data_IF_051951375536
#
_entry.id   IF_051951375536
#
_cell.length_a   1.000
_cell.length_b   1.000
_cell.length_c   1.000
_cell.angle_alpha   90.00
_cell.angle_beta   90.00
_cell.angle_gamma   90.00
#
_symmetry.space_group_name_H-M   'P 1'
#
loop_
_entity.id
_entity.type
_entity.pdbx_description
1 polymer ?
#
# COMPACT_ATOMS: atom_id res chain seq x y z
N UNK A 1 0.96 19.05 -14.94
CA UNK A 1 1.96 18.37 -14.46
C UNK A 1 2.49 17.58 -12.71
N UNK A 2 0.81 17.82 -11.77
CA UNK A 2 0.41 16.68 -10.64
C UNK A 2 0.64 14.93 -10.97
N UNK A 3 0.28 14.40 -12.01
CA UNK A 3 0.26 13.15 -12.67
C UNK A 3 1.94 12.84 -13.00
N UNK A 4 2.91 13.82 -13.27
CA UNK A 4 3.71 13.24 -13.04
C UNK A 4 4.69 13.10 -11.78
N UNK A 5 4.05 13.71 -11.08
CA UNK A 5 5.11 13.97 -9.66
C UNK A 5 4.62 13.12 -9.26
N UNK A 6 3.63 12.75 -8.70
CA UNK A 6 3.03 10.91 -8.06
C UNK A 6 3.80 9.98 -9.36
N UNK A 7 4.09 9.82 -10.24
CA UNK A 7 4.56 8.89 -10.76
C UNK A 7 5.97 8.39 -10.12
N UNK A 8 6.86 9.81 -10.38
CA UNK A 8 8.14 10.05 -10.06
C UNK A 8 8.19 9.57 -8.65
N UNK A 9 7.36 9.73 -7.43
CA UNK A 9 7.00 9.46 -6.09
C UNK A 9 7.20 8.26 -6.03
N UNK A 10 6.32 7.54 -6.48
CA UNK A 10 5.99 6.02 -6.65
C UNK A 10 7.17 5.75 -6.90
N UNK A 11 8.07 5.95 -8.09
CA UNK A 11 9.17 5.19 -8.57
C UNK A 11 10.34 5.29 -8.03
N UNK A 12 10.52 6.46 -7.11
CA UNK A 12 11.49 6.56 -6.52
C UNK A 12 10.92 5.74 -5.05
N UNK A 13 9.98 5.77 -4.22
CA UNK A 13 9.33 4.36 -3.47
C UNK A 13 10.09 3.21 -3.89
N UNK A 14 9.54 2.72 -4.89
CA UNK A 14 10.22 1.81 -5.49
C UNK A 14 11.82 1.25 -5.53
N UNK A 15 12.60 2.24 -5.81
CA UNK A 15 14.27 2.21 -5.48
C UNK A 15 14.52 2.00 -4.72
N UNK A 16 13.73 2.60 -3.56
CA UNK A 16 14.57 2.42 -1.94
C UNK A 16 13.69 1.17 -1.18
N UNK A 17 12.39 0.95 -1.66
CA UNK A 17 12.40 -0.54 -1.43
C UNK A 17 12.97 -1.65 -2.04
N UNK A 18 13.54 -1.54 -2.95
CA UNK A 18 14.86 -2.37 -3.47
C UNK A 18 16.08 -2.37 -3.18
N UNK A 19 16.31 -1.23 -2.33
CA UNK A 19 17.67 -0.85 -1.79
C UNK A 19 17.21 -1.48 0.08
N UNK A 20 16.25 -1.92 0.43
CA UNK A 20 16.10 -1.82 2.16
C UNK A 20 15.61 -0.77 2.44
N UNK A 21 15.82 0.34 1.89
CA UNK A 21 15.28 2.00 2.57
C UNK A 21 13.99 2.25 2.76
N UNK A 22 13.29 0.91 3.69
CA UNK A 22 11.61 0.98 3.58
C UNK A 22 11.25 2.01 4.77
N UNK A 23 11.52 2.89 5.65
CA UNK A 23 10.91 3.85 5.98
C UNK A 23 11.30 5.02 4.73
N UNK A 24 12.04 5.19 3.84
CA UNK A 24 11.79 5.90 3.03
C UNK A 24 11.10 5.93 1.99
N UNK A 25 11.27 4.88 1.29
CA UNK A 25 10.16 4.08 0.31
C UNK A 25 8.86 4.48 0.94
N UNK A 26 8.30 4.26 2.38
CA UNK A 26 7.11 4.64 2.93
C UNK A 26 6.80 5.94 2.64
N UNK A 27 7.57 6.84 2.67
CA UNK A 27 7.38 8.48 2.67
C UNK A 27 6.48 8.86 1.54
N UNK A 28 7.75 8.32 0.40
CA UNK A 28 7.59 8.61 -1.09
C UNK A 28 6.23 7.55 -1.46
N UNK A 29 5.82 6.89 -0.97
CA UNK A 29 4.78 5.83 -1.19
C UNK A 29 3.55 6.70 -0.41
N UNK A 30 3.40 7.38 0.52
CA UNK A 30 2.65 8.01 1.00
C UNK A 30 2.32 9.47 0.48
N UNK A 31 3.34 9.71 -0.47
CA UNK A 31 3.18 11.06 -0.76
C UNK A 31 2.52 11.14 -2.17
N UNK A 32 2.94 9.77 -2.92
CA UNK A 32 2.00 9.36 -4.35
C UNK A 32 0.76 8.63 -3.73
N UNK A 33 0.28 8.31 -3.01
CA UNK A 33 -1.11 7.90 -2.45
C UNK A 33 -1.94 8.86 -2.23
N UNK A 34 -1.18 9.91 -1.20
CA UNK A 34 -2.53 11.23 -0.96
C UNK A 34 -2.41 11.86 -2.22
N UNK A 35 -1.96 12.03 -3.14
CA UNK A 35 -1.67 12.24 -4.34
C UNK A 35 -2.65 11.68 -5.69
N UNK A 36 -3.39 10.46 -5.11
CA UNK A 36 -4.41 9.28 -5.86
C UNK A 36 -3.77 8.68 -6.84
N UNK A 37 -2.59 8.03 -6.37
CA UNK A 37 -1.68 6.82 -7.00
C UNK A 37 -1.57 5.65 -6.53
N UNK A 38 -3.20 4.92 -6.78
CA UNK A 38 -3.63 3.88 -6.16
C UNK A 38 -2.34 2.45 -5.89
N UNK A 39 -1.67 2.62 -6.84
CA UNK A 39 -0.32 1.70 -7.17
C UNK A 39 0.49 2.23 -5.59
N UNK A 40 0.82 3.32 -5.62
CA UNK A 40 1.58 3.94 -4.23
C UNK A 40 0.58 3.34 -2.62
N UNK A 41 -0.31 3.82 -3.14
CA UNK A 41 -1.20 3.02 -1.93
C UNK A 41 -1.60 2.02 -1.78
N UNK A 42 -1.28 0.93 -2.83
CA UNK A 42 -1.09 -0.48 -2.33
C UNK A 42 0.16 -1.07 -1.87
N UNK A 43 1.20 -0.40 -2.53
CA UNK A 43 2.68 -0.53 -1.82
C UNK A 43 2.65 -0.33 -0.42
N UNK A 44 2.47 1.08 0.00
CA UNK A 44 2.41 0.99 0.99
C UNK A 44 1.53 0.64 2.27
N UNK A 45 0.47 -0.24 1.79
CA UNK A 45 -0.06 -1.06 2.17
C UNK A 45 0.52 -2.19 2.48
N UNK A 46 1.53 -2.68 1.60
CA UNK A 46 2.44 -4.08 1.65
C UNK A 46 3.75 -3.34 3.31
N UNK A 47 3.61 -2.37 2.68
CA UNK A 47 4.99 -1.69 4.02
C UNK A 47 4.62 -1.56 5.12
N UNK A 48 3.45 -1.53 5.38
CA UNK A 48 2.42 -1.07 6.77
C UNK A 48 2.45 -2.45 7.18
N UNK A 49 1.47 -3.39 6.36
CA UNK A 49 1.74 -4.99 7.07
C UNK A 49 2.94 -5.50 7.52
N UNK A 50 3.62 -5.79 6.97
CA UNK A 50 5.49 -5.87 6.88
C UNK A 50 5.20 -4.93 8.39
N UNK A 51 5.58 -4.25 8.50
CA UNK A 51 5.50 -3.11 9.89
C UNK A 51 4.85 -3.62 10.99
N UNK A 52 3.89 -4.79 10.68
CA UNK A 52 2.68 -5.26 11.67
C UNK A 52 1.34 -4.28 11.72
N UNK A 53 1.08 -2.96 11.23
CA UNK A 53 0.13 -2.14 11.09
C UNK A 53 -0.93 -2.93 10.29
N UNK A 54 -1.19 -3.68 10.18
CA UNK A 54 -2.45 -4.23 9.04
C UNK A 54 -3.83 -3.03 9.20
N UNK A 55 -3.62 -2.58 10.23
CA UNK A 55 -4.95 -1.61 10.34
C UNK A 55 -4.76 -0.78 9.55
N UNK A 56 -3.88 -0.03 9.23
CA UNK A 56 -3.43 0.90 8.32
C UNK A 56 -2.86 0.23 7.30
N UNK A 57 -2.77 -0.47 6.81
CA UNK A 57 -2.91 -1.26 5.74
C UNK A 57 -4.01 -1.29 4.98
N UNK A 58 -4.76 -2.13 5.67
CA UNK A 58 -6.39 -2.14 5.68
C UNK A 58 -7.09 -0.92 4.54
N UNK A 59 -6.26 0.56 5.84
CA UNK A 59 -7.04 1.62 5.22
C UNK A 59 -6.73 1.67 3.90
N UNK A 60 -5.04 1.93 3.18
CA UNK A 60 -4.51 2.28 2.28
C UNK A 60 -5.08 1.11 1.08
N UNK A 61 -5.17 0.26 1.21
CA UNK A 61 -5.26 -0.76 0.07
C UNK A 61 -7.01 -0.64 0.22
N UNK A 62 -7.85 -0.54 0.77
CA UNK A 62 -9.06 -0.48 0.92
C UNK A 62 -9.45 0.91 -0.03
N UNK A 63 -8.52 1.88 0.06
CA UNK A 63 -8.51 3.35 -0.67
C UNK A 63 -8.20 2.81 -2.37
N UNK A 64 -6.86 2.24 -2.70
CA UNK A 64 -6.51 1.93 -3.61
C UNK A 64 -7.45 1.28 -4.48
N UNK A 65 -8.54 0.08 -3.76
CA UNK A 65 -8.97 -0.79 -4.37
C UNK A 65 -10.24 -0.03 -4.91
N UNK A 66 -10.57 0.90 -4.09
CA UNK A 66 -11.87 1.96 -4.92
C UNK A 66 -11.26 2.12 -5.98
N UNK A 67 -10.03 2.96 -6.11
CA UNK A 67 -9.47 3.08 -7.70
C UNK A 67 -9.46 2.05 -8.58
N UNK A 68 -9.30 0.83 -8.43
CA UNK A 68 -9.01 0.14 -9.40
C UNK A 68 -8.21 -0.83 -9.18
N UNK A 69 -7.30 -0.76 -8.33
CA UNK A 69 -6.22 -1.64 -7.77
C UNK A 69 -6.93 -2.96 -7.59
N UNK A 70 -6.59 -4.07 -8.49
CA UNK A 70 -6.77 -5.26 -8.21
C UNK A 70 -5.80 -5.82 -7.26
N UNK A 71 -4.58 -5.20 -7.01
CA UNK A 71 -3.55 -6.13 -6.12
C UNK A 71 -4.37 -5.65 -4.75
N UNK A 72 -4.99 -4.43 -4.32
CA UNK A 72 -5.52 -4.05 -2.87
C UNK A 72 -6.41 -4.56 -2.72
N UNK A 73 -7.46 -5.26 -3.56
CA UNK A 73 -8.62 -5.75 -3.95
C UNK A 73 -8.52 -6.99 -2.83
N UNK A 74 -7.19 -7.50 -3.60
CA UNK A 74 -6.85 -9.09 -3.10
C UNK A 74 -6.09 -9.17 -1.42
N UNK A 75 -5.34 -7.97 -1.49
CA UNK A 75 -4.55 -8.13 -0.34
C UNK A 75 -5.79 -7.70 0.86
N UNK A 76 -6.68 -6.84 0.57
CA UNK A 76 -7.56 -6.29 1.57
C UNK A 76 -8.41 -7.84 1.92
N UNK A 77 -9.02 -8.47 0.59
CA UNK A 77 -9.58 -9.91 0.88
C UNK A 77 -8.41 -10.79 1.64
N UNK A 78 -7.40 -11.30 1.23
CA UNK A 78 -6.83 -12.20 2.20
C UNK A 78 -7.04 -11.82 3.87
N UNK A 79 -6.54 -10.45 3.95
CA UNK A 79 -6.55 -9.50 5.34
C UNK A 79 -7.85 -10.02 6.40
N UNK A 80 -8.77 -9.74 5.50
CA UNK A 80 -10.22 -9.89 5.84
C UNK A 80 -10.12 -11.96 5.86
N UNK A 81 -10.11 -12.28 5.45
CA UNK A 81 -10.23 -14.13 5.21
C UNK A 81 -9.43 -14.34 6.27
N UNK A 82 -7.70 -13.85 6.41
CA UNK A 82 -6.96 -14.30 7.79
C UNK A 82 -8.01 -13.86 9.01
N UNK A 83 -8.76 -12.66 9.05
CA UNK A 83 -9.51 -12.17 10.50
C UNK A 83 -10.79 -12.83 10.72
N UNK A 84 -11.19 -13.43 9.22
CA UNK A 84 -12.64 -13.83 9.73
C UNK A 84 -12.45 -15.50 10.01
N UNK A 85 -11.27 -16.11 9.96
CA UNK A 85 -10.90 -17.28 10.42
C UNK A 85 -10.11 -17.39 12.18
N UNK A 86 -10.94 -16.39 12.85
CA UNK A 86 -10.72 -16.66 14.18
C UNK A 86 -12.01 -17.81 15.10
N UNK A 87 -11.65 -19.04 14.30
CA UNK A 87 -12.23 -20.39 15.24
C UNK A 87 -11.75 -21.72 14.78
N UNK A 88 -10.33 -21.95 15.16
CA UNK A 88 -10.16 -23.44 15.55
C UNK A 88 -11.12 -24.44 15.12
N UNK A 89 -11.22 -25.56 14.82
CA UNK A 89 -11.46 -26.57 14.94
C UNK A 89 -10.70 -27.52 16.27
#
# INVERSE_FOLDING_TARGET
AARGHRRAALHLGAILEKRGELKEAGRWYLTAAKDGEARAACALGFLLRDAGDEESAAVWWLRAAQDGDGNAANALGALHAARGEPQTA
#
